data_IF_153220009310
#
_entry.id   IF_153220009310
#
_cell.length_a   1.000
_cell.length_b   1.000
_cell.length_c   1.000
_cell.angle_alpha   90.00
_cell.angle_beta   90.00
_cell.angle_gamma   90.00
#
_symmetry.space_group_name_H-M   'P 1'
#
loop_
_entity.id
_entity.type
_entity.pdbx_description
1 polymer ?
#
# COMPACT_ATOMS: atom_id res chain seq x y z
N UNK A 1 46.87 -5.41 70.87
CA UNK A 1 46.36 -4.70 69.76
C UNK A 1 45.76 -5.63 68.71
N UNK A 2 44.51 -5.78 68.48
CA UNK A 2 43.19 -6.59 67.72
C UNK A 2 42.84 -6.01 66.57
N UNK A 3 43.73 -6.32 65.50
CA UNK A 3 42.46 -5.82 63.85
C UNK A 3 41.98 -6.30 63.65
N UNK A 4 40.68 -5.40 63.67
CA UNK A 4 39.12 -6.29 63.38
C UNK A 4 39.12 -5.80 61.87
N UNK A 5 39.08 -6.72 60.70
CA UNK A 5 38.82 -6.27 59.25
C UNK A 5 37.41 -6.45 59.19
N UNK A 6 37.14 -5.13 58.79
CA UNK A 6 35.40 -5.56 58.49
C UNK A 6 35.53 -6.01 56.58
N UNK A 7 35.00 -7.10 56.28
CA UNK A 7 34.40 -7.21 55.16
C UNK A 7 32.90 -6.37 54.44
N UNK A 8 33.28 -5.46 53.54
CA UNK A 8 32.01 -5.06 53.10
C UNK A 8 31.41 -6.04 51.83
N UNK A 9 30.40 -6.65 51.84
CA UNK A 9 30.05 -7.45 50.81
C UNK A 9 29.38 -6.27 49.72
N UNK A 10 29.74 -6.17 48.81
CA UNK A 10 29.11 -5.32 47.37
C UNK A 10 28.07 -6.58 46.92
N UNK A 11 27.01 -6.15 46.74
CA UNK A 11 25.62 -6.78 46.45
C UNK A 11 25.89 -6.36 44.81
N UNK A 12 26.33 -6.66 44.12
CA UNK A 12 26.11 -6.19 42.58
C UNK A 12 23.93 -6.61 42.41
N UNK A 13 23.61 -5.83 42.64
CA UNK A 13 22.41 -5.66 41.82
C UNK A 13 22.14 -6.15 40.44
N UNK A 14 22.40 -6.94 39.94
CA UNK A 14 22.02 -7.65 38.62
C UNK A 14 20.57 -6.99 37.63
N UNK A 15 20.18 -5.76 37.22
CA UNK A 15 19.28 -5.23 36.84
C UNK A 15 19.35 -5.96 35.54
N UNK A 16 18.34 -7.07 34.92
CA UNK A 16 17.96 -7.39 34.18
C UNK A 16 17.09 -6.95 33.41
N UNK A 17 17.83 -5.83 32.60
CA UNK A 17 17.02 -4.86 31.20
C UNK A 17 16.48 -6.15 30.35
N UNK A 18 14.89 -6.28 30.71
CA UNK A 18 13.96 -6.83 29.73
C UNK A 18 13.35 -6.09 28.63
N UNK A 19 14.23 -6.46 27.55
CA UNK A 19 14.15 -5.90 26.10
C UNK A 19 12.95 -6.35 26.01
N UNK A 20 12.18 -5.04 26.07
CA UNK A 20 10.95 -5.07 25.27
C UNK A 20 9.94 -5.27 23.89
N UNK A 21 10.50 -6.61 23.35
CA UNK A 21 10.12 -6.79 22.10
C UNK A 21 9.14 -5.93 21.42
N UNK A 22 9.61 -4.62 20.75
CA UNK A 22 8.63 -3.85 19.81
C UNK A 22 7.41 -4.53 19.31
N UNK A 23 6.31 -4.88 19.57
CA UNK A 23 5.45 -5.62 18.77
C UNK A 23 5.10 -5.12 17.78
N UNK A 24 5.00 -5.37 16.40
CA UNK A 24 4.96 -4.79 15.17
C UNK A 24 3.15 -5.05 15.22
N UNK A 25 2.66 -4.16 14.26
CA UNK A 25 0.99 -4.33 13.82
C UNK A 25 1.04 -5.72 13.41
N UNK A 26 -0.06 -6.20 13.51
CA UNK A 26 -1.03 -7.30 13.08
C UNK A 26 -1.02 -7.34 11.23
N UNK A 27 -0.67 -8.15 10.23
CA UNK A 27 -1.47 -7.72 8.86
C UNK A 27 -2.98 -7.56 8.69
N UNK A 28 -3.29 -6.63 8.45
CA UNK A 28 -4.52 -6.40 8.15
C UNK A 28 -4.70 -7.99 6.76
N UNK A 29 -6.42 -8.10 6.57
CA UNK A 29 -7.15 -9.20 5.75
C UNK A 29 -8.44 -8.44 4.80
N UNK A 30 -7.99 -8.43 3.74
CA UNK A 30 -9.24 -8.77 2.94
C UNK A 30 -9.49 -9.78 2.17
N UNK A 31 -10.95 -9.59 2.33
CA UNK A 31 -11.81 -10.72 1.26
C UNK A 31 -11.90 -10.40 0.04
N UNK A 32 -11.43 -10.51 -0.83
CA UNK A 32 -11.44 -10.59 -2.59
C UNK A 32 -12.19 -11.97 -2.81
N UNK A 33 -13.63 -10.98 -3.18
CA UNK A 33 -14.56 -11.66 -3.96
C UNK A 33 -14.93 -11.66 -5.81
N UNK A 34 -15.22 -12.37 -5.85
CA UNK A 34 -15.19 -12.45 -7.65
C UNK A 34 -16.20 -11.29 -8.35
N UNK A 35 -15.33 -10.77 -9.23
CA UNK A 35 -16.62 -9.74 -9.99
C UNK A 35 -17.42 -10.42 -10.40
N UNK A 36 -18.52 -10.12 -10.61
CA UNK A 36 -20.18 -10.72 -11.13
C UNK A 36 -19.88 -10.20 -12.74
N UNK A 37 -19.40 -9.38 -13.16
CA UNK A 37 -19.04 -8.99 -14.75
C UNK A 37 -17.74 -8.61 -14.63
N UNK A 38 -17.13 -8.16 -15.61
CA UNK A 38 -15.85 -7.41 -16.01
C UNK A 38 -15.99 -6.37 -16.00
N UNK A 39 -14.81 -5.48 -15.47
CA UNK A 39 -15.09 -4.01 -14.77
C UNK A 39 -14.36 -3.68 -15.73
N UNK A 40 -14.38 -2.29 -16.18
CA UNK A 40 -14.27 -1.48 -17.46
C UNK A 40 -13.59 -0.09 -16.78
N UNK A 41 -12.54 -0.06 -16.75
CA UNK A 41 -11.16 0.13 -16.47
C UNK A 41 -11.06 2.16 -16.73
N UNK A 42 -12.29 2.84 -16.18
CA UNK A 42 -12.17 4.05 -16.77
C UNK A 42 -11.95 4.91 -15.51
N UNK A 43 -11.63 4.64 -14.20
CA UNK A 43 -11.38 5.75 -13.18
C UNK A 43 -12.79 5.98 -12.14
N UNK A 44 -13.83 5.56 -12.57
CA UNK A 44 -15.29 5.26 -12.16
C UNK A 44 -15.87 4.31 -11.37
N UNK A 45 -15.54 4.56 -9.87
CA UNK A 45 -16.33 2.99 -9.16
C UNK A 45 -17.89 2.67 -9.42
N UNK A 46 -18.30 2.72 -10.57
CA UNK A 46 -19.90 3.12 -10.74
C UNK A 46 -20.08 1.95 -11.13
N UNK A 47 -19.40 0.87 -11.12
CA UNK A 47 -19.79 -0.75 -11.47
C UNK A 47 -20.71 -1.54 -10.21
N UNK A 48 -22.22 -2.07 -10.70
CA UNK A 48 -22.79 -3.10 -9.70
C UNK A 48 -21.50 -3.97 -8.75
N UNK A 49 -20.27 -4.11 -9.31
CA UNK A 49 -19.47 -5.00 -8.38
C UNK A 49 -18.45 -4.03 -7.26
N UNK A 50 -18.18 -3.30 -7.53
CA UNK A 50 -17.35 -1.93 -7.38
C UNK A 50 -18.86 -1.53 -5.83
N UNK A 51 -19.57 -1.19 -6.28
CA UNK A 51 -20.75 -0.96 -5.16
C UNK A 51 -21.19 -1.78 -3.74
N UNK A 52 -20.74 -3.46 -4.08
CA UNK A 52 -21.14 -4.22 -3.17
C UNK A 52 -19.86 -4.71 -2.72
N UNK A 53 -18.73 -4.28 -3.19
CA UNK A 53 -17.01 -4.32 -2.82
C UNK A 53 -17.21 -3.74 -1.40
N UNK A 54 -16.44 -4.48 -0.62
CA UNK A 54 -16.31 -3.74 0.75
C UNK A 54 -14.90 -2.83 0.27
N UNK A 55 -14.83 -1.58 1.45
CA UNK A 55 -13.99 -0.94 1.75
C UNK A 55 -12.99 -1.56 2.34
N UNK A 56 -11.33 -1.17 2.22
CA UNK A 56 -10.19 -1.34 3.39
C UNK A 56 -10.92 -0.90 4.70
N UNK A 57 -9.94 -0.60 6.01
CA UNK A 57 -9.86 0.14 6.48
C UNK A 57 -8.98 1.42 5.88
N UNK A 58 -9.25 2.84 6.49
CA UNK A 58 -8.28 3.73 6.12
C UNK A 58 -7.22 3.44 5.91
N UNK A 59 -6.07 4.28 5.40
CA UNK A 59 -4.50 4.23 5.54
C UNK A 59 -4.08 4.63 6.77
N UNK A 60 -3.17 4.10 7.09
CA UNK A 60 -2.70 5.06 8.83
C UNK A 60 -1.06 4.90 8.44
N UNK A 61 0.00 5.49 9.06
CA UNK A 61 0.99 5.77 8.51
C UNK A 61 2.17 4.47 9.13
N UNK A 62 2.83 4.48 8.19
CA UNK A 62 3.20 3.30 8.20
C UNK A 62 4.07 2.42 9.64
N UNK A 63 4.19 3.71 10.16
CA UNK A 63 4.75 3.02 11.54
C UNK A 63 3.78 2.30 12.63
N UNK A 64 2.27 2.81 12.12
CA UNK A 64 1.39 2.23 12.68
C UNK A 64 0.76 3.37 13.91
N UNK A 65 0.11 3.06 15.07
CA UNK A 65 -0.11 4.09 16.09
C UNK A 65 0.80 4.81 16.63
N UNK A 66 1.92 4.65 16.68
CA UNK A 66 3.29 5.41 16.88
C UNK A 66 2.81 7.14 15.97
N UNK A 67 2.37 7.05 15.20
CA UNK A 67 1.88 8.35 14.35
C UNK A 67 0.81 9.05 14.32
N UNK A 68 0.26 9.70 14.04
CA UNK A 68 -0.84 10.56 13.94
C UNK A 68 -1.66 9.75 13.02
N UNK A 69 -3.19 9.69 13.10
CA UNK A 69 -3.77 9.54 11.59
C UNK A 69 -3.49 10.19 10.47
N UNK A 70 -3.63 10.15 9.47
CA UNK A 70 -3.56 10.57 8.21
C UNK A 70 -4.50 11.81 8.04
N UNK A 71 -4.55 12.90 7.76
CA UNK A 71 -5.12 13.95 7.65
C UNK A 71 -6.28 13.90 6.55
N UNK A 72 -5.87 13.01 5.59
CA UNK A 72 -6.69 12.23 4.38
C UNK A 72 -7.06 11.13 4.07
N UNK A 73 -8.24 11.35 3.93
CA UNK A 73 -8.18 9.07 4.11
C UNK A 73 -7.75 8.68 2.71
N UNK A 74 -7.34 7.78 2.66
CA UNK A 74 -7.13 6.69 1.59
C UNK A 74 -7.75 5.04 1.76
N UNK A 75 -8.31 4.73 0.76
CA UNK A 75 -9.27 3.42 1.07
C UNK A 75 -9.40 2.31 -0.23
N UNK A 76 -8.97 1.45 -0.29
CA UNK A 76 -9.19 0.40 -1.36
C UNK A 76 -10.10 -0.32 -1.12
N UNK A 77 -10.69 -1.45 -2.60
CA UNK A 77 -11.46 -2.46 -2.66
C UNK A 77 -10.70 -2.81 -3.38
N UNK A 78 -11.24 -4.43 -3.63
CA UNK A 78 -10.08 -5.33 -4.45
C UNK A 78 -11.38 -6.49 -5.04
N UNK A 79 -11.12 -6.57 -6.29
CA UNK A 79 -12.14 -7.82 -6.95
C UNK A 79 -11.08 -8.44 -7.57
N UNK A 80 -12.09 -9.82 -8.17
CA UNK A 80 -10.87 -10.18 -9.29
C UNK A 80 -11.93 -11.46 -10.10
N UNK A 81 -11.42 -12.27 -11.28
CA UNK A 81 -12.49 -12.41 -12.05
C UNK A 81 -11.12 -14.14 -12.64
N UNK A 82 -11.26 -14.48 -13.77
CA UNK A 82 -10.41 -15.85 -14.32
C UNK A 82 -8.88 -14.88 -14.86
N UNK A 83 -9.02 -13.95 -14.82
CA UNK A 83 -8.12 -13.50 -15.58
C UNK A 83 -7.01 -12.10 -14.88
N UNK A 84 -8.01 -11.21 -14.39
CA UNK A 84 -7.41 -9.85 -13.49
C UNK A 84 -7.89 -9.87 -11.86
N UNK A 85 -6.45 -9.55 -11.11
CA UNK A 85 -6.95 -8.80 -9.88
C UNK A 85 -7.37 -7.46 -10.30
N UNK A 86 -8.50 -6.84 -9.89
CA UNK A 86 -8.92 -5.46 -9.85
C UNK A 86 -8.87 -5.15 -8.66
N UNK A 87 -7.92 -3.51 -8.43
CA UNK A 87 -7.77 -2.34 -7.35
C UNK A 87 -8.19 -1.27 -7.96
N UNK A 88 -9.51 -0.92 -6.85
CA UNK A 88 -9.67 0.76 -7.54
C UNK A 88 -9.19 1.24 -5.80
N UNK A 89 -8.90 2.29 -5.56
CA UNK A 89 -8.31 3.53 -4.38
C UNK A 89 -9.63 4.58 -4.67
N UNK A 90 -9.98 5.17 -3.56
CA UNK A 90 -10.38 6.69 -3.22
C UNK A 90 -9.03 6.93 -2.34
N UNK A 91 -8.72 8.37 -2.77
CA UNK A 91 -7.33 9.05 -2.40
C UNK A 91 -8.31 10.79 -2.18
N UNK A 92 -8.15 11.32 -0.30
CA UNK A 92 -8.98 12.18 -0.35
C UNK A 92 -7.56 13.41 -0.39
N UNK A 93 -7.51 14.29 -1.07
CA UNK A 93 -6.23 15.00 -1.63
C UNK A 93 -7.02 16.46 -1.64
N UNK A 94 -6.57 17.56 -0.88
CA UNK A 94 -7.02 18.81 -1.12
C UNK A 94 -6.17 19.60 -2.01
N UNK A 95 -4.91 19.06 -2.90
CA UNK A 95 -4.30 19.74 -3.92
C UNK A 95 -3.87 18.62 -4.56
N UNK A 96 -4.26 18.53 -5.61
CA UNK A 96 -3.86 17.77 -6.64
C UNK A 96 -2.71 18.15 -7.70
N UNK A 97 -1.73 17.18 -7.70
CA UNK A 97 -0.45 17.37 -8.23
C UNK A 97 -0.05 16.48 -8.65
N UNK A 98 0.51 16.75 -10.27
CA UNK A 98 1.26 15.47 -10.45
C UNK A 98 1.82 16.28 -12.54
N UNK A 99 3.63 15.91 -12.16
CA UNK A 99 4.37 16.64 -13.33
C UNK A 99 4.92 15.65 -14.35
N UNK A 100 5.23 14.30 -13.13
CA UNK A 100 5.78 13.00 -14.39
C UNK A 100 5.17 12.56 -15.02
N UNK A 101 4.96 12.97 -16.35
CA UNK A 101 4.45 12.34 -17.61
C UNK A 101 4.99 10.99 -17.91
N UNK A 102 6.15 10.41 -18.18
CA UNK A 102 6.56 9.78 -18.97
C UNK A 102 6.81 8.11 -18.16
N UNK A 103 6.31 7.16 -18.74
CA UNK A 103 6.54 6.10 -18.34
C UNK A 103 7.76 5.63 -17.55
N UNK A 104 7.51 4.85 -16.17
CA UNK A 104 8.87 4.44 -15.83
C UNK A 104 9.98 5.45 -15.63
N UNK A 105 9.41 6.77 -15.23
CA UNK A 105 9.85 7.56 -14.57
C UNK A 105 9.74 7.51 -13.08
N UNK A 106 10.40 7.74 -11.95
CA UNK A 106 10.27 7.55 -10.37
C UNK A 106 9.10 8.15 -9.89
N UNK A 107 7.96 7.64 -9.57
CA UNK A 107 6.73 8.70 -9.91
C UNK A 107 6.46 8.80 -8.25
N UNK A 108 6.92 8.04 -7.46
CA UNK A 108 7.34 8.38 -5.88
C UNK A 108 8.22 10.21 -5.57
N UNK A 109 8.35 10.55 -6.38
CA UNK A 109 8.60 11.96 -6.40
C UNK A 109 7.89 12.61 -6.28
N UNK A 110 6.34 12.43 -6.50
CA UNK A 110 5.32 13.23 -6.33
C UNK A 110 4.58 12.64 -5.75
N UNK A 111 3.23 12.94 -5.22
CA UNK A 111 2.12 12.35 -4.59
C UNK A 111 1.91 11.17 -5.49
N UNK A 112 1.62 9.82 -5.02
CA UNK A 112 1.19 9.03 -5.34
C UNK A 112 0.36 7.90 -4.38
N UNK A 113 -0.06 6.98 -5.38
CA UNK A 113 -0.51 5.50 -4.93
C UNK A 113 0.27 4.10 -5.70
N UNK A 114 0.70 3.37 -4.51
CA UNK A 114 1.72 2.65 -5.02
C UNK A 114 0.85 0.87 -4.13
N UNK A 115 0.75 -0.29 -5.39
CA UNK A 115 0.59 -1.51 -4.91
C UNK A 115 1.68 -2.69 -4.65
N UNK A 116 1.79 -2.86 -3.75
CA UNK A 116 3.00 -4.08 -3.69
C UNK A 116 2.47 -5.63 -3.52
N UNK A 117 3.04 -6.55 -4.56
CA UNK A 117 2.38 -8.29 -4.35
C UNK A 117 3.06 -8.98 -4.66
N UNK A 118 2.86 -10.08 -3.63
CA UNK A 118 3.71 -11.18 -3.67
C UNK A 118 2.27 -12.24 -3.64
N UNK A 119 2.43 -13.09 -4.82
CA UNK A 119 1.44 -13.96 -5.12
C UNK A 119 1.74 -15.25 -4.22
N UNK A 120 2.32 -15.49 -3.65
CA UNK A 120 3.08 -17.12 -3.22
C UNK A 120 3.16 -16.95 -1.51
N UNK A 121 3.16 -15.51 -1.01
CA UNK A 121 3.56 -15.40 0.02
C UNK A 121 4.90 -15.74 0.57
N UNK A 122 5.60 -15.67 -0.25
CA UNK A 122 7.04 -16.26 0.69
C UNK A 122 8.39 -15.32 1.22
N UNK A 123 7.63 -14.61 0.50
CA UNK A 123 8.46 -13.08 1.00
C UNK A 123 9.64 -12.58 -0.19
N UNK A 124 10.03 -13.14 -1.15
CA UNK A 124 10.99 -13.15 -2.19
C UNK A 124 9.68 -12.71 -3.57
N UNK A 125 10.63 -12.20 -4.88
CA UNK A 125 9.59 -12.36 -6.37
C UNK A 125 8.21 -11.68 -6.45
N UNK A 126 8.52 -10.47 -5.54
CA UNK A 126 7.41 -9.84 -5.75
C UNK A 126 7.40 -8.37 -6.54
N UNK A 127 6.45 -7.88 -6.41
CA UNK A 127 6.08 -6.96 -7.72
C UNK A 127 5.36 -5.20 -6.97
N UNK A 128 5.81 -4.45 -7.48
CA UNK A 128 5.36 -2.59 -6.85
C UNK A 128 5.25 -2.30 -8.71
N UNK A 129 3.98 -1.67 -8.45
CA UNK A 129 3.36 -0.70 -9.10
C UNK A 129 2.92 0.59 -8.56
N UNK A 130 3.32 1.55 -9.03
CA UNK A 130 3.50 3.20 -8.63
C UNK A 130 2.55 3.99 -10.02
N UNK A 131 1.63 4.62 -9.22
CA UNK A 131 0.61 5.56 -10.38
C UNK A 131 0.42 7.00 -9.56
N UNK A 132 0.84 7.56 -10.30
CA UNK A 132 0.15 9.11 -9.80
C UNK A 132 -1.30 9.33 -10.39
N UNK A 133 -1.54 11.06 -10.35
CA UNK A 133 -2.98 11.70 -10.32
C UNK A 133 -3.21 11.69 -11.84
N UNK A 134 -1.86 11.83 -12.78
CA UNK A 134 -2.52 11.78 -14.48
C UNK A 134 -1.88 10.63 -14.86
N UNK A 135 -2.34 9.40 -14.43
CA UNK A 135 -2.33 7.82 -14.57
C UNK A 135 -1.03 7.80 -15.09
N UNK A 136 0.20 8.43 -15.11
CA UNK A 136 1.51 7.83 -15.08
C UNK A 136 2.24 6.44 -14.37
N UNK A 137 2.26 5.54 -14.79
CA UNK A 137 2.87 4.41 -13.68
C UNK A 137 4.67 4.47 -13.91
N UNK A 138 4.98 3.63 -13.06
CA UNK A 138 6.14 2.67 -12.89
C UNK A 138 6.07 1.90 -12.12
N UNK A 139 6.61 0.51 -12.83
CA UNK A 139 6.42 -0.69 -12.07
C UNK A 139 7.82 -1.55 -12.20
N UNK A 140 7.95 -2.12 -10.91
CA UNK A 140 9.31 -3.23 -11.24
C UNK A 140 8.74 -4.66 -10.59
N UNK A 141 10.24 -5.14 -10.62
CA UNK A 141 9.57 -6.76 -9.65
C UNK A 141 11.39 -6.85 -9.07
N UNK A 142 10.84 -6.95 -7.95
CA UNK A 142 12.44 -7.72 -6.92
C UNK A 142 12.15 -9.58 -6.84
N UNK A 143 13.10 -9.55 -6.98
CA UNK A 143 13.74 -11.11 -6.33
C UNK A 143 13.69 -11.59 -5.21
N UNK A 144 14.26 -10.64 -4.94
CA UNK A 144 14.33 -10.45 -2.73
C UNK A 144 14.26 -8.98 -2.47
N UNK A 145 14.12 -8.43 -0.83
CA UNK A 145 14.26 -7.46 -0.87
C UNK A 145 15.49 -7.00 -0.25
N UNK A 146 15.83 -5.57 -0.60
CA UNK A 146 16.74 -4.77 -0.79
C UNK A 146 17.79 -4.92 0.69
N UNK A 147 16.97 -5.13 2.22
CA UNK A 147 17.87 -5.71 3.06
C UNK A 147 18.42 -7.16 3.01
N UNK A 148 17.88 -7.93 2.00
CA UNK A 148 18.77 -9.14 1.36
C UNK A 148 19.33 -9.27 0.13
N UNK A 149 19.68 -8.05 0.18
CA UNK A 149 20.90 -7.92 -1.90
C UNK A 149 19.99 -7.97 -2.63
N UNK A 150 18.90 -7.93 -2.67
CA UNK A 150 18.03 -7.69 -3.67
C UNK A 150 17.96 -6.86 -4.83
N UNK A 151 17.99 -6.55 -5.75
CA UNK A 151 18.39 -5.74 -6.68
C UNK A 151 16.63 -5.55 -7.88
N UNK A 152 15.92 -4.78 -7.77
CA UNK A 152 14.66 -3.64 -8.47
C UNK A 152 15.33 -4.40 -9.95
N UNK A 153 14.48 -5.09 -10.82
CA UNK A 153 14.26 -4.79 -12.23
C UNK A 153 13.42 -3.84 -12.77
N UNK A 154 14.21 -2.95 -13.00
CA UNK A 154 13.38 -1.21 -13.55
C UNK A 154 13.09 -1.16 -14.44
N UNK A 155 13.06 -2.12 -15.41
CA UNK A 155 12.87 -2.82 -16.49
C UNK A 155 11.65 -4.00 -17.11
N UNK A 156 11.69 -4.18 -16.01
CA UNK A 156 10.40 -5.46 -15.86
C UNK A 156 9.31 -4.35 -16.31
N UNK A 157 8.04 -4.88 -16.78
CA UNK A 157 6.85 -4.55 -17.27
C UNK A 157 5.47 -5.49 -17.15
N UNK A 158 4.48 -5.12 -15.88
CA UNK A 158 3.15 -5.43 -16.24
C UNK A 158 2.80 -5.63 -17.82
N UNK A 159 2.57 -6.78 -18.18
CA UNK A 159 2.24 -6.90 -19.48
C UNK A 159 0.50 -7.28 -19.44
N UNK A 160 -0.22 -5.54 -20.40
CA UNK A 160 -1.69 -5.76 -20.05
C UNK A 160 -2.29 -5.23 -19.31
N UNK A 161 -1.37 -4.36 -18.71
CA UNK A 161 -1.69 -3.73 -17.16
C UNK A 161 -2.76 -2.72 -17.65
N UNK A 162 -4.00 -2.65 -17.37
CA UNK A 162 -5.00 -1.74 -17.76
C UNK A 162 -4.95 -0.45 -16.37
N UNK A 163 -5.06 0.69 -16.30
CA UNK A 163 -4.63 1.76 -15.31
C UNK A 163 -5.70 2.77 -16.01
N UNK A 164 -7.07 3.36 -15.18
CA UNK A 164 -7.31 4.77 -15.37
C UNK A 164 -7.38 5.81 -13.94
N UNK A 165 -7.70 6.78 -14.27
CA UNK A 165 -7.41 8.22 -12.93
C UNK A 165 -8.70 8.63 -13.41
N UNK A 166 -9.06 9.48 -12.28
CA UNK A 166 -10.16 10.69 -12.21
C UNK A 166 -10.08 11.69 -11.48
N UNK A 167 -10.22 12.61 -11.63
CA UNK A 167 -10.09 13.60 -10.67
C UNK A 167 -11.25 14.23 -10.16
N UNK A 168 -11.62 14.44 -8.94
CA UNK A 168 -12.73 15.22 -8.37
C UNK A 168 -12.18 16.69 -7.95
N UNK A 169 -11.60 17.42 -8.65
CA UNK A 169 -11.30 18.62 -8.61
C UNK A 169 -10.17 19.65 -10.04
N UNK A 170 -9.50 20.58 -9.24
CA UNK A 170 -8.40 20.43 -10.72
C UNK A 170 -7.06 20.48 -10.42
N UNK A 171 -6.55 19.74 -11.71
CA UNK A 171 -5.25 18.60 -11.62
C UNK A 171 -3.94 20.02 -11.64
N UNK A 172 -3.33 20.13 -10.69
CA UNK A 172 -2.40 21.31 -11.01
C UNK A 172 -2.71 22.70 -10.83
N UNK A 173 -3.43 23.32 -10.34
CA UNK A 173 -3.93 24.40 -9.74
C UNK A 173 -4.53 24.56 -8.43
N UNK A 174 -3.17 25.54 -8.20
CA UNK A 174 -3.09 25.76 -6.67
C UNK A 174 -4.20 26.61 -5.99
N UNK A 175 -4.86 27.37 -6.84
CA UNK A 175 -5.97 28.55 -6.40
C UNK A 175 -7.59 27.57 -5.85
N UNK A 176 -7.52 26.52 -5.97
CA UNK A 176 -8.86 25.88 -5.45
C UNK A 176 -8.20 24.71 -4.87
N UNK A 177 -9.27 24.05 -3.85
CA UNK A 177 -8.89 23.33 -3.23
C UNK A 177 -9.77 21.88 -4.07
N UNK A 178 -9.08 20.92 -3.93
CA UNK A 178 -9.26 19.64 -4.84
C UNK A 178 -10.33 18.87 -3.28
N UNK A 179 -11.48 17.03 -4.22
CA UNK A 179 -11.77 16.67 -2.96
C UNK A 179 -11.02 15.67 -2.97
N UNK A 180 -10.49 14.99 -3.90
CA UNK A 180 -9.98 13.29 -3.92
C UNK A 180 -9.45 13.38 -5.76
N UNK A 181 -8.76 11.83 -5.51
CA UNK A 181 -8.77 11.23 -6.83
C UNK A 181 -8.94 9.76 -6.54
N UNK A 182 -8.93 9.22 -7.68
CA UNK A 182 -9.40 7.84 -7.78
C UNK A 182 -8.85 6.70 -8.80
N UNK A 183 -8.54 5.84 -8.20
CA UNK A 183 -7.73 4.87 -9.17
C UNK A 183 -7.78 3.82 -9.80
N UNK A 184 -8.18 3.24 -10.58
CA UNK A 184 -8.78 1.77 -11.32
C UNK A 184 -8.07 0.87 -11.59
N UNK A 185 -7.77 0.13 -11.87
CA UNK A 185 -6.67 -0.89 -12.10
C UNK A 185 -7.11 -2.20 -11.87
N UNK A 186 -6.33 -2.98 -13.21
CA UNK A 186 -6.68 -4.71 -13.62
C UNK A 186 -5.36 -4.78 -14.06
N UNK A 187 -5.04 -5.74 -13.02
CA UNK A 187 -3.46 -6.69 -13.10
C UNK A 187 -3.43 -7.98 -13.36
N UNK A 188 -3.81 -8.50 -14.83
CA UNK A 188 -3.37 -9.47 -15.31
C UNK A 188 -2.63 -10.82 -14.58
N UNK A 189 -3.16 -11.78 -14.20
CA UNK A 189 -2.42 -12.54 -13.39
C UNK A 189 -0.91 -13.46 -14.04
N UNK A 190 -1.49 -13.53 -15.09
CA UNK A 190 -0.31 -14.02 -16.36
C UNK A 190 1.13 -12.77 -16.20
N UNK A 191 0.67 -11.83 -16.00
CA UNK A 191 1.97 -10.91 -15.84
C UNK A 191 2.27 -11.08 -15.16
N UNK A 192 1.85 -11.06 -14.04
CA UNK A 192 2.84 -11.30 -12.40
C UNK A 192 4.02 -12.37 -12.45
N UNK A 193 4.84 -12.45 -13.48
CA UNK A 193 5.69 -13.29 -14.24
C UNK A 193 6.91 -12.52 -14.26
N UNK A 194 8.43 -13.38 -14.80
CA UNK A 194 9.45 -13.17 -15.62
C UNK A 194 9.88 -14.50 -16.17
N UNK A 195 11.02 -14.41 -16.86
CA UNK A 195 11.72 -15.79 -17.20
C UNK A 195 11.43 -16.89 -16.60
N UNK A 196 11.96 -16.62 -15.21
CA UNK A 196 12.16 -17.54 -14.36
C UNK A 196 11.04 -17.64 -12.87
N UNK A 197 10.24 -16.56 -12.93
CA UNK A 197 9.21 -16.69 -12.23
C UNK A 197 7.98 -16.97 -12.77
N UNK A 198 7.20 -18.27 -13.11
CA UNK A 198 5.77 -18.63 -12.96
C UNK A 198 4.97 -17.89 -12.52
N UNK A 199 3.73 -17.46 -13.25
CA UNK A 199 2.59 -17.05 -12.24
C UNK A 199 2.08 -17.67 -11.40
N UNK A 200 1.56 -17.27 -10.74
CA UNK A 200 0.34 -18.16 -9.64
C UNK A 200 -1.08 -17.30 -9.95
N UNK A 201 -1.50 -17.98 -10.15
CA UNK A 201 -2.97 -17.99 -10.57
C UNK A 201 -3.57 -18.60 -9.74
N UNK A 202 -4.43 -17.48 -8.78
CA UNK A 202 -5.40 -17.76 -7.61
C UNK A 202 -6.64 -19.03 -7.64
N UNK A 203 -7.19 -18.99 -6.89
CA UNK A 203 -8.33 -20.20 -6.48
C UNK A 203 -8.90 -19.80 -5.26
N UNK A 204 -10.12 -20.83 -5.33
CA UNK A 204 -10.51 -19.89 -3.67
C UNK A 204 -9.72 -20.63 -2.79
N UNK A 205 -9.85 -20.23 -1.90
CA UNK A 205 -9.00 -19.97 -0.39
C UNK A 205 -7.57 -19.81 -0.94
N UNK A 206 -7.16 -19.33 -2.14
CA UNK A 206 -5.34 -18.73 -1.89
C UNK A 206 -5.64 -17.39 -1.42
N UNK A 207 -4.33 -17.54 -0.90
CA UNK A 207 -3.87 -16.37 -0.17
C UNK A 207 -2.31 -15.61 -0.86
N UNK A 208 -2.60 -14.31 -1.25
CA UNK A 208 -1.87 -13.54 -1.53
C UNK A 208 -1.43 -12.78 0.15
N UNK A 209 0.05 -11.71 -0.49
CA UNK A 209 0.40 -10.87 0.32
C UNK A 209 0.32 -9.76 -0.35
N UNK A 210 -0.26 -8.55 0.33
CA UNK A 210 -0.53 -7.55 -0.85
C UNK A 210 -0.47 -6.31 0.38
N UNK A 211 0.26 -5.22 0.08
CA UNK A 211 0.22 -3.88 0.98
C UNK A 211 -0.24 -2.76 -0.41
N UNK A 212 -0.77 -1.79 0.35
CA UNK A 212 -0.81 -0.51 -0.79
C UNK A 212 0.07 0.75 0.51
N UNK A 213 0.63 2.08 -0.29
CA UNK A 213 0.81 2.45 0.01
C UNK A 213 0.33 3.83 -0.96
N UNK A 214 0.61 4.74 0.27
CA UNK A 214 0.25 6.66 -0.51
C UNK A 214 1.54 7.67 0.16
N UNK A 215 2.27 7.51 -1.11
CA UNK A 215 3.46 8.68 -0.33
C UNK A 215 2.81 10.14 -1.13
N UNK A 216 2.77 11.12 0.02
CA UNK A 216 2.40 12.15 0.11
C UNK A 216 3.32 13.51 0.51
N UNK A 217 3.46 13.87 -0.18
CA UNK A 217 4.24 15.20 -0.03
C UNK A 217 3.70 16.25 0.66
N UNK A 218 4.37 16.68 1.26
CA UNK A 218 4.03 18.38 1.53
C UNK A 218 5.18 19.47 0.68
N UNK A 219 3.98 20.38 -0.07
CA UNK A 219 4.49 21.04 -1.25
C UNK A 219 4.69 22.53 -0.78
N UNK A 220 5.33 23.34 -1.66
CA UNK A 220 5.49 24.73 -1.84
C UNK A 220 4.86 25.08 -2.87
N UNK A 221 4.34 26.24 -3.56
CA UNK A 221 3.49 26.57 -4.28
C UNK A 221 4.35 28.28 -5.14
N UNK A 222 5.01 28.07 -5.73
CA UNK A 222 5.70 28.97 -6.40
C UNK A 222 4.54 30.52 -6.72
N UNK A 223 5.01 31.44 -7.68
CA UNK A 223 4.53 32.38 -7.94
C UNK A 223 3.60 32.25 -9.00
N UNK A 224 4.14 31.25 -10.26
CA UNK A 224 3.18 31.37 -11.22
C UNK A 224 2.05 30.15 -11.01
N UNK A 225 2.28 29.48 -9.27
CA UNK A 225 1.31 28.66 -9.28
C UNK A 225 1.59 26.73 -9.16
N UNK A 226 2.90 26.87 -9.33
CA UNK A 226 3.60 25.18 -9.66
C UNK A 226 3.85 24.56 -8.75
N UNK A 227 3.35 23.68 -7.79
CA UNK A 227 3.66 22.68 -6.84
C UNK A 227 4.94 22.44 -6.67
N UNK A 228 5.48 22.17 -5.79
CA UNK A 228 6.72 21.60 -5.69
C UNK A 228 6.98 20.82 -4.29
N UNK A 229 8.12 19.25 -4.00
CA UNK A 229 7.78 19.50 -2.85
C UNK A 229 8.67 20.21 -1.44
N UNK A 230 7.95 20.40 -0.56
CA UNK A 230 7.85 21.57 0.86
C UNK A 230 9.29 21.29 1.17
N UNK A 231 10.16 22.59 1.35
CA UNK A 231 11.84 22.53 1.94
C UNK A 231 11.69 23.10 3.30
N UNK A 232 12.66 22.60 4.38
CA UNK A 232 13.00 23.43 5.35
C UNK A 232 13.41 24.30 5.22
N UNK A 233 12.75 25.50 5.56
CA UNK A 233 13.14 27.05 5.68
C UNK A 233 15.17 27.28 6.34
N UNK A 234 15.05 26.59 7.33
CA UNK A 234 16.50 26.89 7.78
C UNK A 234 18.00 25.44 6.63
N UNK A 235 17.24 24.31 6.80
CA UNK A 235 18.43 23.40 5.99
C UNK A 235 18.39 23.65 4.51
N UNK A 236 16.93 23.86 3.95
CA UNK A 236 16.86 24.32 2.82
C UNK A 236 16.84 22.60 2.01
N UNK A 237 16.69 21.42 3.00
CA UNK A 237 16.19 20.03 2.77
C UNK A 237 14.64 19.93 2.36
N UNK A 238 14.75 18.87 1.61
CA UNK A 238 13.23 18.48 1.20
C UNK A 238 12.52 17.75 2.69
N UNK A 239 11.89 18.62 2.81
CA UNK A 239 10.69 17.78 4.37
C UNK A 239 10.46 16.32 3.99
N UNK A 240 10.58 15.25 4.42
CA UNK A 240 9.96 13.59 3.96
C UNK A 240 8.80 13.63 4.17
N UNK A 241 8.72 12.49 2.86
CA UNK A 241 7.32 12.31 2.81
C UNK A 241 6.55 11.60 3.71
N UNK A 242 5.11 11.53 3.49
CA UNK A 242 4.33 10.64 4.68
C UNK A 242 4.35 9.52 3.70
N UNK A 243 4.29 8.69 4.32
CA UNK A 243 3.86 6.96 4.21
C UNK A 243 2.52 6.64 4.78
N UNK A 244 2.29 6.90 4.31
CA UNK A 244 0.49 6.00 4.59
C UNK A 244 -0.04 4.95 3.95
N UNK A 245 -0.38 3.89 4.50
CA UNK A 245 -0.13 2.39 3.94
C UNK A 245 -1.70 1.68 4.52
N UNK A 246 -2.13 0.78 3.92
CA UNK A 246 -2.99 -0.07 4.58
C UNK A 246 -2.60 -0.63 5.27
N UNK A 247 -1.53 -2.29 5.42
CA UNK A 247 -1.50 -2.89 6.57
C UNK A 247 0.03 -1.90 6.92
N UNK A 248 0.33 -1.54 8.39
CA UNK A 248 1.01 -0.59 9.41
C UNK A 248 2.42 -1.95 9.47
N UNK A 249 3.61 -1.48 8.62
CA UNK A 249 5.01 -2.49 9.30
C UNK A 249 5.74 -2.22 10.63
N UNK A 250 4.96 -0.79 11.17
CA UNK A 250 5.77 -0.24 12.59
C UNK A 250 7.21 0.12 12.33
N UNK A 251 7.83 0.43 11.16
CA UNK A 251 8.85 0.89 10.53
C UNK A 251 9.11 1.39 9.40
N UNK A 252 9.74 2.55 9.11
CA UNK A 252 9.71 2.93 7.59
C UNK A 252 10.59 2.32 6.23
N UNK A 253 9.73 1.48 6.07
CA UNK A 253 10.29 0.65 5.05
C UNK A 253 9.02 -0.52 4.23
N UNK A 254 8.45 -0.03 2.92
CA UNK A 254 8.04 -0.81 2.35
C UNK A 254 7.77 -1.97 1.83
N UNK A 255 9.40 -2.39 1.67
CA UNK A 255 9.97 -3.77 1.26
C UNK A 255 9.85 -4.64 2.49
N UNK A 256 9.29 -4.86 3.21
CA UNK A 256 8.90 -5.60 4.44
C UNK A 256 7.96 -6.73 4.44
N UNK A 257 7.63 -7.71 3.53
CA UNK A 257 6.72 -8.24 3.10
C UNK A 257 5.82 -8.89 3.63
N UNK A 258 6.47 -9.78 4.75
CA UNK A 258 6.54 -10.26 6.14
C UNK A 258 5.05 -9.54 6.72
N UNK A 259 5.13 -8.01 6.76
CA UNK A 259 3.81 -7.00 7.42
C UNK A 259 2.99 -6.60 6.44
N UNK A 260 3.11 -7.09 4.93
CA UNK A 260 1.77 -7.03 4.09
C UNK A 260 0.32 -7.98 4.59
N UNK A 261 -0.57 -6.85 4.03
CA UNK A 261 -2.02 -7.30 4.34
C UNK A 261 -1.79 -8.59 3.74
N UNK A 262 -3.07 -9.77 4.13
CA UNK A 262 -3.77 -11.02 3.27
C UNK A 262 -4.34 -10.59 2.52
N UNK A 263 -4.64 -10.92 1.24
CA UNK A 263 -5.62 -11.12 0.31
C UNK A 263 -5.91 -12.44 0.21
N UNK A 264 -7.28 -12.63 1.01
CA UNK A 264 -7.89 -14.51 0.53
C UNK A 264 -8.87 -14.17 -0.49
N UNK A 265 -8.66 -15.08 -1.78
CA UNK A 265 -9.92 -15.31 -3.15
C UNK A 265 -10.86 -15.99 -2.70
N UNK A 266 -11.61 -15.56 -2.88
CA UNK A 266 -13.32 -16.30 -2.73
C UNK A 266 -13.78 -16.47 -4.53
N UNK A 267 -14.29 -17.78 -4.34
CA UNK A 267 -14.96 -18.36 -5.97
C UNK A 267 -16.70 -17.22 -5.43
N UNK A 268 -16.96 -17.03 -5.14
CA UNK A 268 -18.28 -16.19 -4.61
C UNK A 268 -18.57 -14.67 -4.77
N UNK A 269 -19.46 -14.78 -5.81
CA UNK A 269 -19.43 -13.58 -6.59
C UNK A 269 -20.05 -12.04 -5.39
N UNK A 270 -18.77 -11.15 -5.43
CA UNK A 270 -19.61 -9.81 -4.83
C UNK A 270 -20.58 -9.49 -4.32
N UNK A 271 -21.22 -9.30 -2.85
CA UNK A 271 -22.55 -9.52 -3.02
C UNK A 271 -23.78 -10.49 -2.94
N UNK A 272 -23.13 -12.03 -3.15
CA UNK A 272 -24.18 -13.22 -2.77
C UNK A 272 -23.72 -13.39 -1.07
N UNK A 273 -24.71 -13.16 -0.86
CA UNK A 273 -24.36 -13.86 1.12
C UNK A 273 -24.10 -15.52 1.23
N UNK A 274 -23.29 -16.02 1.82
CA UNK A 274 -22.87 -17.20 1.75
C UNK A 274 -23.79 -17.73 2.41
N UNK A 275 -23.97 -19.23 2.26
CA UNK A 275 -25.35 -19.53 2.84
C UNK A 275 -24.77 -19.89 4.66
N UNK A 276 -23.52 -19.41 5.14
CA UNK A 276 -22.70 -19.85 6.24
C UNK A 276 -23.06 -18.64 7.10
N UNK A 277 -23.29 -17.45 6.65
CA UNK A 277 -23.67 -16.44 7.13
C UNK A 277 -25.62 -16.18 7.56
N UNK A 278 -25.92 -17.10 7.28
CA UNK A 278 -27.93 -17.11 8.01
C UNK A 278 -27.45 -17.95 9.54
N UNK A 279 -28.39 -16.98 10.27
CA UNK A 279 -28.20 -17.16 11.35
C UNK A 279 -29.35 -18.69 11.44
N UNK A 280 -28.89 -19.62 12.01
CA UNK A 280 -28.99 -20.68 12.25
C UNK A 280 -30.74 -20.68 12.91
N UNK A 281 -31.66 -21.08 12.04
CA UNK A 281 -33.26 -20.57 13.00
C UNK A 281 -33.21 -21.94 14.15
N UNK A 282 -32.94 -21.47 15.24
CA UNK A 282 -33.41 -22.25 16.43
C UNK A 282 -34.77 -22.92 16.27
N UNK A 283 -35.26 -23.77 15.81
CA UNK A 283 -36.64 -24.39 15.79
C UNK A 283 -36.24 -25.01 17.56
#
# INVERSE_FOLDING_TARGET
MHYIYFMLAAMAGITTITAQGQTRPAPQSYMCNRAGKAISIDGKLNERSWKKAAWTSSFVDIEGDKKPLPLQETRVKMLWDDQYLYIAAQIDEEHIWAYQDRKDQIVYLENDFEVFIDPDGDTENYYELEINAINNTFDLFLPKTYRKGGKAQLKWNIQGLKSAVSVNGTLNDARDKDKRWFVEIAIPFESLSTEHVKPVIPADGSEWRINFSRVNWQHDVDQQGHYSRKRNAETGKVIPEYNWVWSPQGIINMHYPEYWGKLLFRDEEVGNRSNADKPRQVQ
#
